data_IF_070002130324
#
_entry.id   IF_070002130324
#
_cell.length_a   1.000
_cell.length_b   1.000
_cell.length_c   1.000
_cell.angle_alpha   90.00
_cell.angle_beta   90.00
_cell.angle_gamma   90.00
#
_symmetry.space_group_name_H-M   'P 1'
#
loop_
_entity.id
_entity.type
_entity.pdbx_description
1 polymer ?
#
# COMPACT_ATOMS: atom_id res chain seq x y z
N UNK A 1 -8.29 23.82 -14.20
CA UNK A 1 -7.93 22.29 -14.38
C UNK A 1 -7.65 21.06 -13.28
N UNK A 2 -8.18 21.72 -11.78
CA UNK A 2 -8.01 21.40 -10.45
C UNK A 2 -9.07 20.33 -10.05
N UNK A 3 -10.18 20.46 -10.40
CA UNK A 3 -11.11 20.22 -9.96
C UNK A 3 -11.76 18.75 -9.88
N UNK A 4 -11.07 18.31 -10.80
CA UNK A 4 -11.28 16.48 -11.00
C UNK A 4 -10.20 15.84 -10.34
N UNK A 5 -8.87 16.28 -10.32
CA UNK A 5 -7.98 15.60 -9.46
C UNK A 5 -8.68 15.41 -7.73
N UNK A 6 -9.18 16.19 -7.21
CA UNK A 6 -9.68 15.66 -5.68
C UNK A 6 -10.94 15.17 -5.61
N UNK A 7 -11.49 14.83 -6.73
CA UNK A 7 -13.16 14.12 -7.38
C UNK A 7 -12.48 13.03 -7.15
N UNK A 8 -11.44 12.71 -8.01
CA UNK A 8 -11.14 10.64 -8.08
C UNK A 8 -11.09 10.27 -6.97
N UNK A 9 -10.06 11.24 -6.33
CA UNK A 9 -9.45 10.58 -4.90
C UNK A 9 -10.41 10.03 -3.82
N UNK A 10 -10.53 11.16 -3.40
CA UNK A 10 -11.60 11.29 -2.27
C UNK A 10 -12.71 9.76 -3.04
N UNK A 11 -13.49 9.80 -4.27
CA UNK A 11 -13.92 8.85 -4.68
C UNK A 11 -12.88 7.08 -4.66
N UNK A 12 -12.05 7.14 -4.80
CA UNK A 12 -11.08 6.16 -4.63
C UNK A 12 -11.08 5.45 -2.97
N UNK A 13 -10.51 6.80 -2.35
CA UNK A 13 -10.72 6.02 -0.96
C UNK A 13 -11.80 5.84 -0.13
N UNK A 14 -13.13 6.58 -0.85
CA UNK A 14 -14.45 6.07 -0.36
C UNK A 14 -14.41 4.69 -0.51
N UNK A 15 -14.56 4.25 -2.06
CA UNK A 15 -14.26 2.80 -2.35
C UNK A 15 -13.65 2.01 -1.76
N UNK A 16 -11.97 2.52 -1.26
CA UNK A 16 -10.97 1.50 -0.33
C UNK A 16 -11.80 1.25 1.02
N UNK A 17 -12.22 2.72 1.79
CA UNK A 17 -13.16 2.00 2.75
C UNK A 17 -13.92 1.50 2.84
N UNK A 18 -14.73 1.58 1.72
CA UNK A 18 -15.88 0.49 1.81
C UNK A 18 -15.78 -0.75 1.12
N UNK A 19 -14.04 -1.34 1.30
CA UNK A 19 -13.90 -2.11 0.66
C UNK A 19 -14.52 -2.40 -0.69
N UNK A 20 -14.60 -1.76 -1.53
CA UNK A 20 -14.63 -2.06 -2.97
C UNK A 20 -13.56 -1.93 -3.82
N UNK A 21 -12.29 -2.92 -3.57
CA UNK A 21 -11.07 -2.62 -4.17
C UNK A 21 -11.05 -2.47 -5.73
N UNK A 22 -11.92 -2.81 -5.97
CA UNK A 22 -12.39 -3.04 -7.52
C UNK A 22 -12.35 -1.98 -8.29
N UNK A 23 -13.12 -0.86 -7.56
CA UNK A 23 -13.67 0.10 -8.41
C UNK A 23 -12.44 0.88 -7.62
N UNK A 24 -11.96 1.06 -6.55
CA UNK A 24 -10.37 1.73 -6.44
C UNK A 24 -9.27 1.74 -6.66
N UNK A 25 -8.85 0.27 -7.52
CA UNK A 25 -7.95 0.21 -8.20
C UNK A 25 -7.96 0.30 -9.77
N UNK A 26 -9.39 0.86 -10.39
CA UNK A 26 -9.46 1.46 -11.45
C UNK A 26 -9.17 2.79 -11.49
N UNK A 27 -9.72 3.63 -10.64
CA UNK A 27 -9.12 4.98 -10.27
C UNK A 27 -7.40 4.72 -10.39
N UNK A 28 -7.01 4.42 -9.43
CA UNK A 28 -5.97 4.02 -9.45
C UNK A 28 -5.00 3.90 -10.54
N UNK A 29 -5.45 2.88 -11.19
CA UNK A 29 -4.86 3.17 -12.55
C UNK A 29 -5.06 3.96 -13.72
N UNK A 30 -6.03 4.81 -13.61
CA UNK A 30 -6.22 5.99 -14.20
C UNK A 30 -5.39 6.60 -13.60
N UNK A 31 -5.44 7.13 -13.01
CA UNK A 31 -4.76 8.29 -12.27
C UNK A 31 -3.27 7.90 -12.50
N UNK A 32 -2.44 7.13 -12.68
CA UNK A 32 -1.46 6.53 -12.93
C UNK A 32 -0.61 6.62 -14.43
N UNK A 33 -1.84 6.75 -14.95
CA UNK A 33 -1.61 6.78 -16.80
C UNK A 33 -1.69 8.12 -16.94
N UNK A 34 -2.61 8.92 -16.15
CA UNK A 34 -2.37 10.72 -16.24
C UNK A 34 -1.33 11.33 -15.70
N UNK A 35 -0.85 10.98 -14.16
CA UNK A 35 0.33 11.06 -13.87
C UNK A 35 0.97 9.75 -12.99
N UNK A 36 1.91 9.39 -14.28
CA UNK A 36 3.06 8.07 -13.57
C UNK A 36 4.28 8.46 -12.69
N UNK A 37 4.16 9.91 -12.28
CA UNK A 37 5.86 9.94 -11.98
C UNK A 37 5.01 10.15 -10.31
N UNK A 38 3.60 10.07 -9.73
CA UNK A 38 3.05 10.08 -8.94
C UNK A 38 3.10 8.88 -7.72
N UNK A 39 4.18 8.46 -7.29
CA UNK A 39 4.71 7.60 -6.66
C UNK A 39 3.64 6.74 -5.27
N UNK A 40 2.83 8.08 -4.47
CA UNK A 40 2.00 7.40 -3.93
C UNK A 40 0.71 6.98 -4.16
N UNK A 41 -0.04 6.74 -5.81
CA UNK A 41 -0.37 5.87 -6.56
C UNK A 41 -0.11 4.82 -6.43
N UNK A 42 1.06 4.06 -6.77
CA UNK A 42 1.57 2.78 -6.68
C UNK A 42 1.08 2.27 -5.44
N UNK A 43 1.83 3.08 -4.67
CA UNK A 43 1.65 2.19 -2.98
C UNK A 43 -0.25 1.72 -2.30
N UNK A 44 -1.06 2.74 -3.04
CA UNK A 44 -2.36 2.62 -2.93
C UNK A 44 -2.36 1.67 -3.46
N UNK A 45 -2.21 1.61 -5.00
CA UNK A 45 -3.05 0.67 -5.99
C UNK A 45 -2.56 -0.65 -5.47
N UNK A 46 -0.86 -1.21 -5.05
CA UNK A 46 -0.68 -2.59 -4.84
C UNK A 46 -1.17 -2.60 -3.75
N UNK A 47 -1.34 -1.95 -2.32
CA UNK A 47 -2.06 -2.30 -1.40
C UNK A 47 -3.11 -2.30 -1.52
N UNK A 48 -4.11 -1.70 -2.89
CA UNK A 48 -5.02 -2.66 -3.12
C UNK A 48 -5.31 -4.15 -4.08
N UNK A 49 -4.55 -4.27 -4.53
CA UNK A 49 -3.91 -5.84 -5.25
C UNK A 49 -3.45 -6.49 -3.86
N UNK A 50 -2.79 -6.11 -2.91
CA UNK A 50 -2.64 -7.20 -1.50
C UNK A 50 -3.72 -7.50 -0.94
N UNK A 51 -5.05 -6.65 -0.72
CA UNK A 51 -6.09 -6.80 0.01
C UNK A 51 -6.89 -7.43 -1.42
N UNK A 52 -6.83 -7.68 -2.33
CA UNK A 52 -7.86 -8.38 -3.32
C UNK A 52 -7.34 -10.01 -3.40
N UNK A 53 -5.85 -10.57 -2.74
CA UNK A 53 -5.32 -11.28 -2.64
C UNK A 53 -4.26 -11.52 -4.23
N UNK A 54 -4.26 -10.50 -4.28
CA UNK A 54 -3.17 -10.59 -5.62
C UNK A 54 -1.95 -9.64 -5.17
N UNK A 55 -1.03 -10.94 -4.31
CA UNK A 55 0.33 -10.53 -4.00
C UNK A 55 1.19 -10.01 -5.05
N UNK A 56 1.21 -10.80 -6.13
CA UNK A 56 2.47 -10.89 -7.40
C UNK A 56 2.02 -9.15 -7.57
N UNK A 57 0.56 -9.04 -8.41
CA UNK A 57 0.50 -7.85 -8.92
C UNK A 57 0.63 -6.45 -7.79
N UNK A 58 0.78 -6.61 -6.07
CA UNK A 58 0.71 -5.81 -5.56
C UNK A 58 2.66 -5.47 -5.72
N UNK A 59 3.33 -6.44 -5.65
CA UNK A 59 4.97 -6.62 -5.64
C UNK A 59 5.19 -6.01 -6.75
N UNK A 60 4.38 -6.08 -7.67
CA UNK A 60 5.22 -5.58 -9.18
C UNK A 60 4.81 -4.32 -9.11
N UNK A 61 4.02 -3.73 -8.57
CA UNK A 61 3.03 -2.58 -8.39
C UNK A 61 4.07 -1.64 -7.77
N UNK A 62 4.88 -2.07 -6.62
CA UNK A 62 5.31 -1.37 -5.80
C UNK A 62 6.88 -1.13 -5.90
N UNK A 63 7.48 -2.10 -6.84
CA UNK A 63 8.58 -2.10 -7.79
C UNK A 63 8.87 -1.37 -8.64
N UNK A 64 7.98 -1.19 -9.40
CA UNK A 64 7.79 -0.48 -10.82
C UNK A 64 8.41 0.82 -10.52
N UNK A 65 7.63 2.10 -9.68
CA UNK A 65 8.43 3.10 -9.64
C UNK A 65 9.98 2.88 -8.80
N UNK A 66 10.53 1.73 -7.86
CA UNK A 66 11.40 1.99 -7.99
C UNK A 66 12.83 1.59 -8.72
N UNK A 67 12.66 1.04 -9.55
CA UNK A 67 13.37 0.60 -10.77
C UNK A 67 13.80 1.66 -11.19
N UNK A 68 13.12 3.08 -11.81
CA UNK A 68 14.18 4.15 -11.86
C UNK A 68 14.38 5.19 -10.49
N UNK A 69 14.18 4.55 -9.44
CA UNK A 69 15.27 4.99 -8.25
C UNK A 69 16.81 5.76 -7.75
N UNK A 70 17.14 6.67 -7.90
CA UNK A 70 18.53 6.76 -7.47
C UNK A 70 19.15 6.56 -6.22
N UNK A 71 19.82 5.90 -5.82
CA UNK A 71 20.65 5.64 -4.20
C UNK A 71 20.17 6.42 -3.48
N UNK A 72 19.88 7.89 -3.72
CA UNK A 72 19.25 8.75 -2.48
C UNK A 72 17.87 8.81 -2.24
N UNK A 73 17.05 8.37 -3.28
CA UNK A 73 15.86 8.08 -3.79
C UNK A 73 14.92 7.07 -2.80
N UNK A 74 15.58 6.08 -3.13
CA UNK A 74 15.18 4.32 -2.63
C UNK A 74 15.17 4.64 -0.75
N UNK A 75 15.56 4.99 -0.16
CA UNK A 75 15.40 5.00 0.90
C UNK A 75 14.21 5.48 1.55
N UNK A 76 13.82 6.62 1.08
CA UNK A 76 12.59 7.46 1.12
C UNK A 76 11.31 6.40 0.27
N UNK A 77 11.17 6.36 -0.52
CA UNK A 77 10.21 5.56 -0.92
C UNK A 77 9.63 4.20 -0.50
N UNK A 78 11.10 3.58 0.22
CA UNK A 78 11.04 2.14 1.49
C UNK A 78 9.88 2.71 2.21
N UNK A 79 10.74 3.80 3.04
CA UNK A 79 9.87 4.63 3.99
C UNK A 79 8.66 4.97 4.05
N UNK A 80 8.16 5.63 3.31
CA UNK A 80 6.44 5.74 2.53
C UNK A 80 6.27 4.42 2.43
N UNK A 81 6.29 3.48 1.24
CA UNK A 81 5.32 2.42 1.54
C UNK A 81 5.07 1.60 2.57
N UNK A 82 6.44 1.50 3.41
CA UNK A 82 6.45 1.12 4.55
C UNK A 82 5.32 1.74 5.65
N UNK A 83 5.32 3.18 5.80
CA UNK A 83 4.36 3.82 6.64
C UNK A 83 2.97 3.72 5.89
N UNK A 84 2.47 3.42 4.75
CA UNK A 84 1.52 3.35 3.90
C UNK A 84 0.96 1.95 4.07
N UNK A 85 1.89 0.86 4.28
CA UNK A 85 1.18 -0.72 4.98
C UNK A 85 1.21 -1.07 6.26
N UNK A 86 1.99 0.10 6.79
CA UNK A 86 1.78 0.28 8.62
C UNK A 86 0.17 0.57 9.00
N UNK A 87 -0.47 1.74 8.60
CA UNK A 87 -0.99 2.59 8.75
C UNK A 87 -2.20 1.33 8.17
N UNK A 88 -2.51 0.74 7.34
CA UNK A 88 -3.41 -0.38 6.84
C UNK A 88 -3.23 -1.37 7.79
N UNK A 89 -2.20 -2.07 7.98
CA UNK A 89 -2.24 -3.43 9.07
C UNK A 89 -2.45 -2.86 10.67
N UNK A 90 -2.54 -1.63 10.98
CA UNK A 90 -3.25 -1.06 12.08
C UNK A 90 -4.24 -0.79 12.29
N UNK A 91 -4.89 -0.31 10.88
CA UNK A 91 -5.82 -0.59 10.88
C UNK A 91 -6.80 -1.69 11.12
N UNK A 92 -5.94 -2.59 10.65
CA UNK A 92 -6.60 -4.56 10.22
C UNK A 92 -6.95 -4.70 11.91
N UNK A 93 -5.78 -4.58 12.31
CA UNK A 93 -5.49 -4.87 13.75
C UNK A 93 -6.78 -4.47 14.67
N UNK A 94 -7.30 -2.92 14.58
CA UNK A 94 -8.32 -2.53 15.36
C UNK A 94 -9.74 -3.12 15.22
N UNK A 95 -9.90 -3.24 13.69
CA UNK A 95 -10.70 -4.15 13.75
C UNK A 95 -10.76 -6.16 13.67
N UNK A 96 -9.83 -6.34 13.75
CA UNK A 96 -9.70 -7.41 14.47
C UNK A 96 -9.04 -8.81 13.12
N UNK A 97 -8.71 -8.24 12.67
CA UNK A 97 -8.48 -8.88 11.05
C UNK A 97 -6.84 -9.14 10.74
N UNK A 98 -6.63 -10.13 12.31
CA UNK A 98 -5.49 -9.90 12.19
C UNK A 98 -4.75 -11.16 11.16
N UNK A 99 -5.29 -11.65 10.23
CA UNK A 99 -4.93 -12.46 9.30
C UNK A 99 -4.38 -11.47 8.17
N UNK A 100 -5.42 -10.60 8.18
CA UNK A 100 -5.04 -9.49 7.03
C UNK A 100 -3.40 -8.68 7.69
N UNK A 101 -3.63 -8.24 8.70
CA UNK A 101 -2.53 -7.52 9.00
C UNK A 101 -1.25 -8.04 9.40
N UNK A 102 -1.64 -9.25 9.23
CA UNK A 102 -0.19 -10.11 9.34
C UNK A 102 0.10 -9.99 7.95
N UNK A 103 -0.77 -10.52 7.27
CA UNK A 103 0.03 -10.33 5.66
C UNK A 103 1.05 -9.40 5.42
N UNK A 104 0.09 -8.08 5.66
CA UNK A 104 0.80 -6.80 5.41
C UNK A 104 1.97 -6.48 6.09
N UNK A 105 2.23 -6.51 7.20
CA UNK A 105 3.42 -6.83 8.09
C UNK A 105 4.55 -7.86 7.68
N UNK A 106 4.06 -9.15 6.72
CA UNK A 106 5.13 -9.94 6.10
C UNK A 106 5.58 -9.11 5.10
N UNK A 107 4.59 -8.60 3.93
CA UNK A 107 5.53 -7.56 2.96
C UNK A 107 6.57 -6.51 3.30
N UNK A 108 6.31 -5.97 4.88
CA UNK A 108 6.41 -4.75 5.23
C UNK A 108 8.05 -5.69 5.54
N UNK A 109 7.89 -6.65 6.06
CA UNK A 109 9.49 -7.44 6.51
C UNK A 109 10.14 -8.13 5.20
N UNK A 110 9.82 -8.06 4.25
CA UNK A 110 10.38 -8.30 2.96
C UNK A 110 10.56 -7.07 2.12
N UNK A 111 10.16 -6.15 2.24
CA UNK A 111 10.47 -5.02 1.95
C UNK A 111 11.75 -3.92 2.64
N UNK A 112 11.66 -3.96 4.13
CA UNK A 112 12.02 -3.69 5.16
C UNK A 112 12.44 -4.66 6.50
N UNK A 113 13.61 -5.32 5.59
CA UNK A 113 13.71 -6.48 7.33
C UNK A 113 14.56 -6.26 8.64
N UNK A 114 15.08 -5.34 8.55
CA UNK A 114 15.25 -4.08 9.72
C UNK A 114 14.69 -3.64 10.32
N UNK A 115 13.32 -3.47 10.11
CA UNK A 115 12.28 -2.72 10.41
C UNK A 115 11.81 -3.36 11.90
N UNK A 116 12.64 -3.14 12.94
CA UNK A 116 12.42 -3.72 14.35
C UNK A 116 10.74 -3.31 14.71
N UNK A 117 10.74 -2.62 14.42
CA UNK A 117 8.84 -2.47 15.37
C UNK A 117 7.97 -3.04 14.56
N UNK A 118 8.19 -3.51 13.33
CA UNK A 118 7.08 -4.54 12.34
C UNK A 118 7.53 -5.88 12.99
N UNK A 119 8.42 -6.16 13.06
CA UNK A 119 8.95 -7.87 13.37
C UNK A 119 8.09 -8.07 14.89
N UNK A 120 8.24 -6.94 15.71
CA UNK A 120 7.82 -7.10 16.98
C UNK A 120 6.51 -7.23 16.88
N UNK A 121 5.72 -6.75 15.94
CA UNK A 121 4.27 -6.44 15.86
C UNK A 121 3.64 -7.75 15.10
N UNK A 122 4.80 -8.41 14.46
CA UNK A 122 4.62 -10.05 13.79
C UNK A 122 4.25 -10.77 14.86
N UNK A 123 4.93 -10.64 15.79
CA UNK A 123 4.99 -11.33 16.67
C UNK A 123 3.60 -11.30 17.71
N UNK A 124 3.49 -10.23 17.93
CA UNK A 124 2.00 -9.71 18.73
C UNK A 124 0.87 -10.36 18.14
N UNK A 125 0.40 -10.13 16.50
CA UNK A 125 -0.33 -10.20 15.92
C UNK A 125 -0.81 -11.99 16.01
N UNK A 126 0.70 -12.51 15.50
CA UNK A 126 0.46 -14.14 15.48
C UNK A 126 0.20 -14.84 16.85
N UNK A 127 -0.10 -14.25 17.68
CA UNK A 127 -0.69 -15.20 19.06
C UNK A 127 -1.86 -14.44 19.57
N UNK A 128 -2.59 -13.46 18.35
CA UNK A 128 -3.94 -13.32 18.53
C UNK A 128 -5.17 -14.33 17.65
#
# INVERSE_FOLDING_TARGET
>A
MIIDIYNWQNQAEEYFIEENYLQAAKLYEQAIKIEPNTISYYWRLGLIFLLQGQEEEAQMTWMLPMTEADEEQLPTWINELVESLQIEAERRETREEYSIAWLIRQHIREINPSYINNLLQILIVSIK
#
